data_IF_960458084454
#
_entry.id   IF_960458084454
#
_cell.length_a   1.000
_cell.length_b   1.000
_cell.length_c   1.000
_cell.angle_alpha   90.00
_cell.angle_beta   90.00
_cell.angle_gamma   90.00
#
_symmetry.space_group_name_H-M   'P 1'
#
loop_
_entity.id
_entity.type
_entity.pdbx_description
1 polymer ?
#
# COMPACT_ATOMS: atom_id res chain seq x y z
N UNK A 1 20.73 3.43 -21.57
CA UNK A 1 19.65 4.62 -21.98
C UNK A 1 19.81 3.15 -23.00
N UNK A 2 18.55 3.03 -23.40
CA UNK A 2 17.76 2.01 -24.40
C UNK A 2 16.04 2.89 -24.58
N UNK A 3 15.63 3.64 -25.77
CA UNK A 3 14.51 3.57 -25.85
C UNK A 3 13.47 5.14 -25.41
N UNK A 4 14.53 6.22 -24.72
CA UNK A 4 14.17 7.89 -24.78
C UNK A 4 12.48 8.02 -24.15
N UNK A 5 11.55 7.24 -23.91
CA UNK A 5 10.47 7.32 -23.51
C UNK A 5 10.42 7.02 -21.82
N UNK A 6 10.83 7.91 -20.85
CA UNK A 6 10.52 7.32 -19.46
C UNK A 6 8.92 6.85 -19.41
N UNK A 7 8.94 5.60 -19.58
CA UNK A 7 7.69 5.19 -19.28
C UNK A 7 7.15 4.75 -17.90
N UNK A 8 7.76 6.26 -16.98
CA UNK A 8 7.59 6.02 -15.77
C UNK A 8 6.24 5.51 -15.29
N UNK A 9 6.82 5.15 -13.68
CA UNK A 9 5.66 4.27 -12.99
C UNK A 9 4.61 5.51 -12.47
N UNK A 10 4.92 6.98 -12.89
CA UNK A 10 4.05 8.13 -12.34
C UNK A 10 3.17 8.04 -13.31
N UNK A 11 3.39 7.94 -14.64
CA UNK A 11 2.21 8.12 -15.71
C UNK A 11 1.35 6.87 -15.52
N UNK A 12 1.56 5.28 -15.28
CA UNK A 12 0.59 4.69 -14.78
C UNK A 12 -0.50 5.25 -13.48
N UNK A 13 -0.09 5.67 -12.79
CA UNK A 13 0.24 6.29 -11.45
C UNK A 13 -0.81 7.23 -11.51
N UNK A 14 -0.64 8.14 -12.63
CA UNK A 14 -1.86 9.71 -12.67
C UNK A 14 -2.86 8.95 -13.93
N UNK A 15 -2.81 8.08 -14.59
CA UNK A 15 -3.43 8.23 -15.57
C UNK A 15 -4.43 7.05 -15.48
N UNK A 16 -4.16 5.85 -15.06
CA UNK A 16 -4.65 4.51 -14.97
C UNK A 16 -5.01 4.11 -13.81
N UNK A 17 -4.52 4.42 -12.62
CA UNK A 17 -4.46 3.87 -11.45
C UNK A 17 -5.51 4.43 -10.74
N UNK A 18 -5.68 5.91 -10.50
CA UNK A 18 -6.73 6.58 -10.04
C UNK A 18 -7.96 6.53 -9.82
N UNK A 19 -8.41 6.86 -11.29
CA UNK A 19 -9.70 6.65 -11.62
C UNK A 19 -10.45 5.25 -11.83
N UNK A 20 -9.61 4.10 -11.28
CA UNK A 20 -9.94 3.07 -11.20
C UNK A 20 -10.76 2.78 -9.65
N UNK A 21 -10.83 3.56 -8.60
CA UNK A 21 -11.44 3.74 -7.31
C UNK A 21 -11.51 2.15 -6.90
N UNK A 22 -10.17 1.63 -6.70
CA UNK A 22 -9.18 0.73 -6.52
C UNK A 22 -8.58 0.69 -5.11
N UNK A 23 -8.34 1.02 -4.10
CA UNK A 23 -7.65 1.08 -2.94
C UNK A 23 -6.35 0.31 -2.55
N UNK A 24 -6.58 -0.87 -3.34
CA UNK A 24 -5.10 -2.00 -2.87
C UNK A 24 -4.18 -1.78 -4.01
N UNK A 25 -3.89 -0.41 -4.86
CA UNK A 25 -3.43 0.45 -5.91
C UNK A 25 -2.07 1.02 -4.69
N UNK A 26 -2.18 1.33 -3.81
CA UNK A 26 -1.69 2.71 -2.81
C UNK A 26 -0.19 0.93 -2.39
N UNK A 27 -1.06 -0.18 -2.18
CA UNK A 27 0.57 -1.54 -1.61
C UNK A 27 0.65 -2.04 -3.19
N UNK A 28 0.54 -2.00 -4.45
CA UNK A 28 0.98 -2.49 -5.52
C UNK A 28 2.03 -1.26 -6.35
N UNK A 29 1.91 0.05 -5.97
CA UNK A 29 2.75 1.31 -6.41
C UNK A 29 3.85 1.23 -5.45
N UNK A 30 5.11 0.85 -5.71
CA UNK A 30 6.16 1.18 -4.88
C UNK A 30 6.59 2.25 -5.94
N UNK A 31 6.88 3.20 -4.96
CA UNK A 31 7.87 4.42 -5.69
C UNK A 31 9.45 4.38 -4.78
N UNK A 32 10.29 3.06 -5.05
CA UNK A 32 11.38 2.49 -4.64
C UNK A 32 11.99 3.19 -3.72
N UNK A 33 11.14 3.76 -2.36
CA UNK A 33 11.85 4.09 -1.11
C UNK A 33 11.91 2.82 -0.09
N UNK A 34 12.76 3.13 1.26
CA UNK A 34 12.89 2.22 1.90
C UNK A 34 11.77 1.61 2.47
N UNK A 35 10.70 2.30 2.72
CA UNK A 35 9.22 2.27 3.35
C UNK A 35 7.93 1.84 2.66
N UNK A 36 8.60 1.47 1.14
CA UNK A 36 7.58 1.07 0.30
C UNK A 36 7.33 -0.93 0.28
N UNK A 37 6.25 -0.81 0.08
CA UNK A 37 5.91 -2.42 -0.16
C UNK A 37 6.82 -3.23 -1.21
N UNK A 38 7.54 -4.82 -0.67
CA UNK A 38 8.22 -5.33 -2.08
C UNK A 38 7.44 -5.46 -3.26
N UNK A 39 8.35 -5.30 -4.64
CA UNK A 39 8.02 -5.14 -5.89
C UNK A 39 7.53 -6.67 -6.07
N UNK A 40 6.34 -6.57 -6.52
CA UNK A 40 5.99 -8.27 -6.77
C UNK A 40 7.24 -8.53 -8.09
N UNK A 41 7.58 -9.64 -8.32
CA UNK A 41 8.53 -10.22 -8.98
C UNK A 41 8.24 -10.33 -10.35
N UNK A 42 6.82 -10.65 -10.87
CA UNK A 42 6.12 -10.27 -11.86
C UNK A 42 5.55 -9.16 -12.20
N UNK A 43 5.35 -8.98 -13.21
CA UNK A 43 3.96 -8.10 -13.98
C UNK A 43 2.76 -7.97 -13.01
N UNK A 44 2.05 -6.82 -13.34
CA UNK A 44 0.36 -7.29 -13.25
C UNK A 44 -0.29 -7.32 -14.59
N UNK A 45 -1.00 -8.40 -14.91
CA UNK A 45 -1.74 -8.83 -15.82
C UNK A 45 -3.07 -8.59 -15.54
N UNK A 46 -3.74 -8.43 -16.47
CA UNK A 46 -5.27 -7.99 -16.48
C UNK A 46 -5.91 -9.59 -15.90
N UNK A 47 -5.69 -10.27 -16.50
CA UNK A 47 -6.25 -11.71 -15.79
C UNK A 47 -6.25 -12.51 -14.18
N UNK A 48 -5.08 -11.65 -13.86
CA UNK A 48 -4.55 -12.22 -12.41
C UNK A 48 -4.78 -10.37 -11.65
N UNK A 49 -4.94 -9.23 -12.11
CA UNK A 49 -4.96 -8.36 -11.26
C UNK A 49 -5.88 -8.09 -9.88
N UNK A 50 -6.69 -8.84 -9.84
CA UNK A 50 -7.32 -8.87 -8.58
C UNK A 50 -6.50 -9.13 -7.97
N UNK A 51 -6.15 -11.00 -7.46
CA UNK A 51 -5.30 -11.60 -6.83
C UNK A 51 -4.17 -11.04 -6.40
N UNK A 52 -3.68 -10.63 -7.13
CA UNK A 52 -2.29 -9.44 -7.42
C UNK A 52 -2.08 -8.52 -6.38
N UNK A 53 -3.21 -7.70 -6.38
CA UNK A 53 -4.02 -6.79 -5.28
C UNK A 53 -4.21 -7.03 -4.32
N UNK A 54 -4.69 -8.38 -4.13
CA UNK A 54 -5.45 -8.94 -2.85
C UNK A 54 -3.86 -9.35 -2.18
N UNK A 55 -2.95 -10.47 -2.98
CA UNK A 55 -1.48 -10.39 -2.56
C UNK A 55 -1.01 -9.42 -1.94
N UNK A 56 -1.15 -8.02 -2.87
CA UNK A 56 0.17 -6.42 -1.75
C UNK A 56 -0.68 -6.30 -0.71
N UNK A 57 -1.91 -6.20 -0.59
CA UNK A 57 -2.82 -5.83 0.16
C UNK A 57 -2.52 -6.47 1.55
N UNK A 58 -2.52 -7.71 1.57
CA UNK A 58 -2.27 -8.78 2.58
C UNK A 58 -0.84 -9.15 3.26
N UNK A 59 -0.03 -8.86 2.15
CA UNK A 59 1.09 -8.51 2.47
C UNK A 59 1.74 -7.50 3.67
N UNK A 60 0.81 -5.89 2.68
CA UNK A 60 1.25 -5.11 3.53
C UNK A 60 0.81 -4.75 5.08
N UNK A 61 0.07 -5.11 5.01
CA UNK A 61 -1.09 -5.21 5.78
C UNK A 61 -0.79 -6.11 7.29
N UNK A 62 -0.47 -6.91 6.93
CA UNK A 62 0.70 -7.96 8.00
C UNK A 62 2.08 -8.05 7.71
N UNK A 63 2.80 -6.90 6.75
CA UNK A 63 3.82 -6.46 7.58
C UNK A 63 4.41 -6.35 8.87
N UNK A 64 5.42 -6.96 9.57
CA UNK A 64 5.90 -6.33 10.89
C UNK A 64 6.19 -5.51 10.56
N UNK A 65 6.11 -4.74 11.76
CA UNK A 65 6.81 -3.04 11.85
C UNK A 65 6.29 -2.06 10.89
N UNK A 66 5.46 -2.39 10.05
CA UNK A 66 4.58 -1.45 9.36
C UNK A 66 3.49 -1.02 9.84
N UNK A 67 2.80 -2.36 10.17
CA UNK A 67 1.50 -2.03 10.90
C UNK A 67 1.37 -2.96 12.05
N UNK A 68 0.86 -2.84 13.22
CA UNK A 68 0.32 -3.20 14.62
C UNK A 68 -0.68 -3.29 14.40
N UNK A 69 -1.86 -4.76 14.58
CA UNK A 69 -2.83 -4.32 14.81
C UNK A 69 -3.36 -5.17 15.89
N UNK A 70 -4.17 -4.75 15.98
CA UNK A 70 -4.96 -5.21 17.57
C UNK A 70 -6.44 -5.11 17.35
N UNK A 71 -7.30 -5.69 18.43
CA UNK A 71 -8.58 -5.58 18.45
C UNK A 71 -9.31 -4.12 18.95
N UNK A 72 -8.64 -3.77 19.54
CA UNK A 72 -9.14 -2.22 20.59
C UNK A 72 -7.80 -1.24 20.25
N UNK A 73 -7.24 -1.29 20.07
CA UNK A 73 -5.76 -0.38 19.12
C UNK A 73 -4.83 -0.66 17.91
N UNK A 74 -5.05 0.16 17.40
CA UNK A 74 -4.00 -0.20 16.04
C UNK A 74 -3.25 1.17 15.55
N UNK A 75 -1.79 0.63 14.77
CA UNK A 75 -1.01 1.35 14.46
C UNK A 75 -0.43 1.19 13.63
N UNK A 76 -0.53 2.03 12.68
CA UNK A 76 -0.66 1.92 11.13
C UNK A 76 -0.18 2.79 10.40
N UNK A 77 0.31 2.38 8.79
CA UNK A 77 1.07 3.21 8.28
C UNK A 77 0.55 4.43 7.60
N UNK A 78 1.41 5.63 7.60
CA UNK A 78 0.83 6.92 7.12
C UNK A 78 -0.23 6.85 6.08
N UNK A 79 0.25 6.19 5.01
CA UNK A 79 -0.55 5.59 3.84
C UNK A 79 -2.32 5.92 3.93
N UNK A 80 -2.37 5.08 5.13
CA UNK A 80 -3.91 5.09 5.24
C UNK A 80 -4.36 6.61 5.75
N UNK A 81 -3.55 7.25 6.37
CA UNK A 81 -4.04 8.97 6.38
C UNK A 81 -3.85 9.89 5.56
N UNK A 82 -2.85 9.97 4.58
CA UNK A 82 -2.83 10.41 3.00
C UNK A 82 -3.38 10.11 2.03
N UNK A 83 -3.97 8.76 2.18
CA UNK A 83 -5.07 8.07 1.13
C UNK A 83 -6.98 8.17 1.51
N UNK A 84 -7.25 8.17 3.07
CA UNK A 84 -8.05 7.80 3.59
C UNK A 84 -9.68 7.77 2.73
N UNK A 85 -9.45 9.11 1.81
CA UNK A 85 -10.68 8.68 0.84
C UNK A 85 -10.99 8.00 -0.09
N UNK A 86 -9.44 7.26 -0.40
CA UNK A 86 -9.92 5.88 -1.22
C UNK A 86 -9.85 4.51 -0.32
N UNK A 87 -9.73 4.62 0.60
CA UNK A 87 -10.11 3.66 1.57
C UNK A 87 -11.57 3.60 2.06
N UNK A 88 -12.38 4.60 2.05
CA UNK A 88 -13.25 4.81 2.70
C UNK A 88 -14.56 5.26 1.60
N UNK A 89 -14.10 4.68 0.26
CA UNK A 89 -15.18 5.08 -0.82
C UNK A 89 -16.10 3.82 -0.20
N UNK A 90 -16.00 2.94 -0.14
CA UNK A 90 -17.26 1.93 0.09
C UNK A 90 -17.43 1.61 1.55
N UNK A 91 -17.09 2.24 2.70
CA UNK A 91 -17.46 1.72 4.02
C UNK A 91 -16.32 2.54 5.02
N UNK A 92 -16.11 2.49 6.45
CA UNK A 92 -15.32 2.78 7.05
C UNK A 92 -13.67 1.99 7.18
N UNK A 93 -12.58 2.78 6.92
CA UNK A 93 -11.58 2.59 7.15
C UNK A 93 -11.11 1.01 7.89
N UNK A 94 -11.58 0.90 8.73
CA UNK A 94 -12.14 -0.34 10.29
C UNK A 94 -12.75 -1.51 9.34
N UNK A 95 -13.67 -1.13 8.42
CA UNK A 95 -13.86 -2.56 7.33
C UNK A 95 -13.53 -3.05 6.12
N UNK A 96 -12.47 -2.21 6.01
CA UNK A 96 -11.51 -1.96 4.76
C UNK A 96 -10.46 -2.93 5.53
N UNK A 97 -9.56 -2.72 6.60
CA UNK A 97 -8.57 -3.27 7.08
C UNK A 97 -9.27 -5.08 7.53
N UNK A 98 -10.56 -4.63 8.06
CA UNK A 98 -11.18 -6.23 8.53
C UNK A 98 -10.93 -7.16 7.35
N UNK A 99 -11.08 -7.05 6.44
CA UNK A 99 -10.82 -7.37 5.17
C UNK A 99 -9.21 -8.62 5.27
N UNK A 100 -8.35 -7.98 5.95
CA UNK A 100 -7.14 -8.90 6.55
C UNK A 100 -6.71 -8.90 7.44
N UNK A 101 -7.14 -8.25 8.12
CA UNK A 101 -7.04 -8.10 9.77
C UNK A 101 -7.20 -9.58 10.75
N UNK A 102 -6.30 -9.93 11.38
CA UNK A 102 -6.73 -11.01 12.48
C UNK A 102 -5.90 -10.80 13.37
N UNK A 103 -6.55 -10.83 14.83
CA UNK A 103 -8.10 -10.39 14.78
C UNK A 103 -8.54 -9.25 14.21
N UNK A 104 -9.61 -9.42 14.06
CA UNK A 104 -10.97 -8.41 13.82
C UNK A 104 -10.64 -7.37 14.64
N UNK A 105 -10.42 -5.98 13.66
CA UNK A 105 -10.33 -4.82 14.36
C UNK A 105 -12.04 -4.51 15.22
N UNK A 106 -12.30 -3.66 16.43
CA UNK A 106 -13.46 -2.92 16.47
C UNK A 106 -13.45 -2.07 16.24
N UNK A 107 -15.25 -1.60 15.52
CA UNK A 107 -15.38 -0.30 15.22
C UNK A 107 -15.15 0.96 16.07
N UNK A 108 -14.98 1.01 17.46
CA UNK A 108 -14.21 1.65 18.35
C UNK A 108 -13.09 1.96 18.37
N UNK A 109 -12.31 1.10 17.88
CA UNK A 109 -10.66 0.99 18.02
C UNK A 109 -9.85 2.38 18.01
N UNK A 110 -8.82 2.42 18.59
CA UNK A 110 -8.08 3.37 18.75
C UNK A 110 -7.46 3.71 17.37
N UNK A 111 -7.17 4.30 16.50
CA UNK A 111 -6.27 4.78 15.39
C UNK A 111 -5.03 5.51 15.09
N UNK A 112 -3.98 5.05 15.72
CA UNK A 112 -2.46 5.86 15.06
C UNK A 112 -2.12 5.27 14.15
N UNK A 113 -1.20 6.36 13.60
CA UNK A 113 -0.20 6.38 12.79
C UNK A 113 1.42 6.15 12.95
N UNK A 114 1.77 5.03 12.25
CA UNK A 114 3.39 5.13 12.86
C UNK A 114 4.21 6.01 11.85
N UNK A 115 5.32 6.43 12.23
CA UNK A 115 6.10 7.40 12.07
C UNK A 115 6.85 7.13 10.74
N UNK A 116 6.51 7.75 9.49
CA UNK A 116 7.09 7.38 8.45
C UNK A 116 8.30 8.29 7.98
N UNK A 117 9.61 7.21 8.23
CA UNK A 117 10.82 7.51 7.81
C UNK A 117 10.93 7.88 6.34
N UNK A 118 11.26 9.07 5.45
CA UNK A 118 11.01 9.27 4.23
C UNK A 118 12.51 9.46 3.69
N UNK A 119 13.16 8.35 3.99
CA UNK A 119 14.35 7.57 3.23
C UNK A 119 14.28 6.80 2.20
N UNK A 120 14.70 7.32 1.19
CA UNK A 120 14.62 6.69 0.03
C UNK A 120 15.83 5.69 0.40
N UNK A 121 15.30 4.43 -0.66
CA UNK A 121 16.85 3.39 -0.43
C UNK A 121 17.92 3.66 -1.35
N UNK A 122 18.61 4.05 -0.33
CA UNK A 122 20.12 4.86 -1.47
C UNK A 122 20.76 3.66 -1.40
N UNK A 123 20.88 3.19 -2.50
CA UNK A 123 22.18 2.01 -3.38
C UNK A 123 23.22 2.99 -2.63
N UNK A 124 24.11 2.49 -1.71
CA UNK A 124 25.65 2.94 -1.96
C UNK A 124 26.02 2.22 -2.66
N UNK A 125 26.18 2.84 -3.61
CA UNK A 125 27.27 2.59 -4.52
C UNK A 125 28.51 2.64 -4.19
N UNK A 126 29.05 1.25 -4.23
CA UNK A 126 30.71 0.97 -3.35
C UNK A 126 30.93 1.02 -4.71
N UNK A 127 31.93 2.89 -4.27
CA UNK A 127 33.67 2.93 -4.81
C UNK A 127 34.38 2.10 -4.14
#
# INVERSE_FOLDING_TARGET
QIGGEDFNLSRIEHKILRDMGEPRIHFAINCASVSCPSLRNEAYTAAKLDQQLNDQADYFLNQSGRNEINKDRIEISKIFRWFTKDFTQNGTLIEFLNQWAEPAIKEDAEIDYMDYNWQLNGVKGNT
#
